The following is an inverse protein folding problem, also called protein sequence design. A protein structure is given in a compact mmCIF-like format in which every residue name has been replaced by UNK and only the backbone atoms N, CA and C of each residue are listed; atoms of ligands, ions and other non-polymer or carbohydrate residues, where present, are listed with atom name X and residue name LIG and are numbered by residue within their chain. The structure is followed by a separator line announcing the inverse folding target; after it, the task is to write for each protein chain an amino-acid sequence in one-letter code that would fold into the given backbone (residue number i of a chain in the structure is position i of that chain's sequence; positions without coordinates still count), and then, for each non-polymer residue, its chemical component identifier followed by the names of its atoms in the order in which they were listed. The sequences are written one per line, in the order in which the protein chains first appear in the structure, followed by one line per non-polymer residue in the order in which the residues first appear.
data_IF_430918654232
#
_entry.id   IF_430918654232
#
_cell.length_a   1.000
_cell.length_b   1.000
_cell.length_c   1.000
_cell.angle_alpha   90.00
_cell.angle_beta   90.00
_cell.angle_gamma   90.00
#
_symmetry.space_group_name_H-M   'P 1'
#
loop_
_entity.id
_entity.type
_entity.pdbx_description
1 polymer ?
#
# COMPACT_ATOMS: atom_id res chain seq x y z
N UNK A 1 -24.62 -39.86 -22.18
CA UNK A 1 -24.21 -39.00 -22.84
C UNK A 1 -23.41 -37.86 -22.51
N UNK A 2 -22.01 -37.91 -23.01
CA UNK A 2 -21.10 -36.84 -22.51
C UNK A 2 -21.19 -35.72 -21.67
N UNK A 3 -20.27 -36.05 -20.59
CA UNK A 3 -19.25 -35.20 -19.81
C UNK A 3 -18.73 -33.86 -21.13
N UNK A 4 -18.81 -33.27 -19.94
CA UNK A 4 -17.46 -32.33 -20.00
C UNK A 4 -17.53 -31.06 -18.31
N UNK A 5 -17.00 -31.49 -18.04
CA UNK A 5 -15.91 -30.81 -16.87
C UNK A 5 -14.62 -31.63 -16.34
N UNK A 6 -14.21 -31.26 -15.75
CA UNK A 6 -13.48 -32.14 -14.86
C UNK A 6 -13.03 -32.52 -13.73
N UNK A 7 -12.57 -33.85 -13.82
CA UNK A 7 -13.24 -34.21 -11.96
C UNK A 7 -12.36 -33.81 -10.93
N UNK A 8 -11.57 -32.23 -10.72
CA UNK A 8 -10.74 -31.83 -9.82
C UNK A 8 -11.14 -30.53 -9.23
N UNK A 9 -12.73 -30.31 -9.87
CA UNK A 9 -13.36 -29.26 -9.02
C UNK A 9 -14.85 -30.11 -7.97
N UNK A 10 -14.61 -31.22 -8.04
CA UNK A 10 -16.16 -32.04 -7.35
C UNK A 10 -15.34 -32.46 -5.83
N UNK A 11 -14.66 -31.88 -4.98
CA UNK A 11 -14.35 -32.06 -4.12
C UNK A 11 -14.78 -31.05 -3.04
N UNK A 12 -15.42 -31.26 -2.37
CA UNK A 12 -15.85 -30.09 -1.51
C UNK A 12 -15.26 -30.12 -0.29
N UNK A 13 -15.17 -28.73 0.36
CA UNK A 13 -14.23 -28.74 1.75
C UNK A 13 -12.72 -28.74 1.68
N UNK A 14 -12.21 -28.04 0.34
CA UNK A 14 -11.03 -27.57 0.35
C UNK A 14 -10.80 -26.52 0.93
N UNK A 15 -11.46 -26.68 2.88
CA UNK A 15 -11.18 -25.48 3.79
C UNK A 15 -9.41 -25.56 3.25
N UNK A 16 -8.59 -24.90 2.79
CA UNK A 16 -7.46 -24.43 2.69
C UNK A 16 -6.71 -23.76 3.77
N UNK A 17 -7.62 -23.10 4.51
CA UNK A 17 -7.56 -22.69 5.77
C UNK A 17 -6.29 -23.61 6.11
N UNK A 18 -4.77 -23.31 6.52
CA UNK A 18 -3.97 -23.81 7.81
C UNK A 18 -5.08 -23.60 9.11
N UNK A 19 -5.20 -24.34 9.80
CA UNK A 19 -5.98 -24.16 10.57
C UNK A 19 -4.66 -23.11 12.04
N UNK A 20 -5.12 -21.99 12.39
CA UNK A 20 -4.35 -21.33 12.78
C UNK A 20 -3.69 -22.23 13.35
N UNK A 21 -2.58 -22.30 13.94
CA UNK A 21 -1.43 -22.50 14.69
C UNK A 21 -1.72 -21.79 16.25
N UNK A 22 -2.27 -22.34 17.30
CA UNK A 22 -2.20 -21.42 18.48
C UNK A 22 -1.40 -20.33 18.45
N UNK A 23 -0.50 -20.42 18.30
CA UNK A 23 0.64 -19.76 18.52
C UNK A 23 0.68 -17.97 17.60
N UNK A 24 -0.50 -17.23 16.88
CA UNK A 24 -0.50 -15.65 16.62
C UNK A 24 -0.62 -14.73 17.48
N UNK A 25 -1.29 -15.72 18.62
CA UNK A 25 -0.60 -14.91 19.79
C UNK A 25 0.71 -15.27 20.68
N UNK A 26 1.32 -14.50 21.18
CA UNK A 26 2.30 -14.33 21.95
C UNK A 26 1.85 -14.30 23.14
N UNK A 27 1.29 -15.21 23.89
CA UNK A 27 0.37 -15.48 25.22
C UNK A 27 1.21 -14.74 25.96
N UNK A 28 1.31 -13.38 26.49
CA UNK A 28 2.15 -12.82 27.71
C UNK A 28 1.62 -13.92 29.31
N UNK A 29 1.82 -15.28 28.98
CA UNK A 29 1.08 -16.06 30.07
C UNK A 29 2.42 -16.07 30.87
N UNK A 30 2.72 -14.93 31.51
CA UNK A 30 2.98 -14.85 32.98
C UNK A 30 3.94 -13.86 33.04
N UNK A 31 3.64 -12.72 33.20
CA UNK A 31 4.39 -11.33 34.73
C UNK A 31 4.01 -10.15 34.11
N UNK A 32 2.43 -10.13 34.39
CA UNK A 32 1.76 -8.80 34.94
C UNK A 32 2.43 -8.27 36.08
N UNK A 33 3.68 -8.04 36.43
CA UNK A 33 4.19 -7.03 37.24
C UNK A 33 3.70 -5.74 36.81
N UNK A 34 2.86 -5.30 38.08
CA UNK A 34 2.43 -3.51 37.36
C UNK A 34 3.98 -3.11 38.11
N UNK A 35 4.42 -2.75 36.60
CA UNK A 35 5.27 -1.86 36.84
C UNK A 35 4.75 -0.10 36.10
N UNK A 36 4.33 0.33 36.42
CA UNK A 36 4.26 1.86 35.73
C UNK A 36 5.38 2.46 35.97
N UNK A 37 5.95 2.03 34.38
CA UNK A 37 6.98 2.65 33.26
C UNK A 37 7.22 1.84 32.31
N UNK A 38 6.72 2.51 30.79
CA UNK A 38 6.67 1.92 29.57
C UNK A 38 8.35 2.64 29.34
N UNK A 39 9.45 2.27 29.80
CA UNK A 39 10.71 2.19 29.09
C UNK A 39 11.02 2.09 27.81
N UNK A 40 10.84 3.02 26.92
CA UNK A 40 11.15 2.62 25.60
C UNK A 40 12.88 2.10 25.64
N UNK A 41 13.20 0.51 25.50
CA UNK A 41 14.58 0.06 25.33
C UNK A 41 14.95 0.18 23.67
N UNK A 42 16.11 1.18 23.73
CA UNK A 42 16.40 1.44 22.39
C UNK A 42 17.46 0.20 22.69
N UNK A 43 17.24 -1.10 21.44
CA UNK A 43 17.90 -1.55 21.47
C UNK A 43 19.21 -1.61 20.51
N UNK A 44 20.38 -1.59 20.50
CA UNK A 44 21.20 -0.81 19.87
C UNK A 44 21.27 -0.87 17.83
N UNK A 45 21.40 -0.43 17.26
CA UNK A 45 21.30 -0.51 15.60
C UNK A 45 22.48 -1.45 15.69
N UNK A 46 21.45 -2.50 15.17
CA UNK A 46 22.19 -3.58 14.27
C UNK A 46 22.55 -3.36 12.96
N UNK A 47 23.56 -3.49 12.46
CA UNK A 47 24.15 -3.16 11.06
C UNK A 47 23.88 -3.77 10.44
N UNK A 48 23.26 -4.83 10.19
CA UNK A 48 22.75 -5.41 9.50
C UNK A 48 21.49 -5.54 8.94
N UNK A 49 21.27 -5.26 7.59
CA UNK A 49 20.16 -4.38 6.98
C UNK A 49 19.39 -5.77 7.15
N UNK A 50 17.94 -5.28 7.37
CA UNK A 50 16.92 -6.04 8.23
C UNK A 50 16.24 -6.35 6.78
N UNK A 51 16.16 -7.72 6.21
CA UNK A 51 15.28 -7.74 5.17
C UNK A 51 14.10 -8.21 5.74
N UNK A 52 12.92 -7.69 5.23
CA UNK A 52 11.94 -8.23 5.73
C UNK A 52 11.12 -9.39 4.25
N UNK A 53 11.12 -10.03 4.99
CA UNK A 53 10.20 -11.64 3.69
C UNK A 53 8.81 -11.92 4.23
N UNK A 54 8.07 -12.47 3.15
CA UNK A 54 6.72 -12.66 3.05
C UNK A 54 6.08 -13.71 4.59
N UNK A 55 7.30 -14.37 5.49
CA UNK A 55 7.38 -14.58 6.52
C UNK A 55 7.89 -13.79 7.85
N UNK A 56 7.58 -12.36 8.07
CA UNK A 56 7.81 -10.99 8.53
C UNK A 56 6.58 -10.75 8.43
N UNK A 57 6.03 -10.31 7.47
CA UNK A 57 4.19 -10.23 6.99
C UNK A 57 3.01 -10.59 7.98
N UNK A 58 2.28 -10.20 8.74
CA UNK A 58 0.58 -10.62 9.17
C UNK A 58 0.31 -12.11 8.45
N UNK A 59 0.42 -11.74 6.80
CA UNK A 59 0.52 -13.12 5.85
C UNK A 59 0.90 -14.11 6.75
N UNK A 60 1.69 -14.17 7.43
CA UNK A 60 2.64 -15.93 8.06
C UNK A 60 2.37 -16.86 8.96
N UNK A 61 1.30 -16.83 9.13
CA UNK A 61 0.46 -17.51 10.40
C UNK A 61 -0.65 -18.42 10.19
N UNK A 62 -0.84 -18.91 9.28
CA UNK A 62 -2.78 -18.90 8.50
C UNK A 62 -3.76 -18.45 8.10
N UNK A 63 -3.22 -16.74 7.43
CA UNK A 63 -3.58 -15.72 7.50
C UNK A 63 -3.65 -15.32 5.82
N UNK A 64 -2.80 -16.05 5.14
CA UNK A 64 -2.42 -16.40 4.16
C UNK A 64 -2.35 -17.44 3.08
N UNK A 65 -3.64 -17.76 2.17
CA UNK A 65 -3.68 -18.66 1.46
C UNK A 65 -2.88 -19.30 0.43
N UNK A 66 -3.12 -20.60 -0.11
CA UNK A 66 -2.31 -20.49 -1.03
C UNK A 66 -2.57 -20.40 -2.38
N UNK A 67 -3.42 -19.64 -2.64
CA UNK A 67 -4.07 -18.61 -3.91
C UNK A 67 -3.23 -17.46 -3.53
N UNK A 68 -4.09 -17.08 -2.49
CA UNK A 68 -3.14 -15.54 -2.56
C UNK A 68 -1.56 -15.53 -2.28
N UNK A 69 -0.60 -16.12 -2.30
CA UNK A 69 0.58 -16.74 -2.38
C UNK A 69 0.90 -16.83 -3.71
N UNK A 70 0.28 -17.89 -4.64
CA UNK A 70 0.86 -16.91 -5.84
C UNK A 70 0.27 -15.51 -6.78
N UNK A 71 -1.03 -15.72 -6.06
CA UNK A 71 -1.20 -13.85 -6.37
C UNK A 71 0.03 -12.76 -6.12
N UNK A 72 0.87 -13.11 -5.20
CA UNK A 72 1.48 -12.13 -4.24
C UNK A 72 2.84 -12.57 -5.36
N UNK A 73 3.30 -14.03 -5.89
CA UNK A 73 4.70 -13.91 -6.65
C UNK A 73 3.91 -13.60 -8.23
N UNK A 74 3.07 -13.81 -8.66
CA UNK A 74 2.62 -13.00 -10.31
C UNK A 74 2.89 -11.64 -10.28
N UNK A 75 2.95 -10.79 -8.96
CA UNK A 75 3.38 -9.73 -8.89
C UNK A 75 4.40 -8.94 -8.57
N UNK A 76 5.67 -10.17 -9.54
CA UNK A 76 7.04 -9.52 -9.92
C UNK A 76 8.19 -8.78 -10.48
N UNK A 77 9.18 -9.12 -10.26
CA UNK A 77 9.79 -7.95 -11.13
C UNK A 77 9.83 -8.94 -12.70
N UNK A 78 9.39 -10.15 -13.16
CA UNK A 78 9.13 -10.95 -14.28
C UNK A 78 8.08 -10.21 -14.82
N UNK A 79 7.12 -9.72 -14.50
CA UNK A 79 5.58 -9.08 -14.48
C UNK A 79 6.01 -7.56 -15.04
N UNK A 80 6.76 -6.99 -14.12
CA UNK A 80 7.30 -5.49 -14.30
C UNK A 80 8.31 -5.64 -15.70
N UNK A 81 8.41 -6.26 -16.02
CA UNK A 81 9.48 -5.97 -17.04
C UNK A 81 8.82 -6.57 -17.89
N UNK A 82 8.24 -7.60 -18.29
CA UNK A 82 7.34 -7.90 -19.55
C UNK A 82 6.53 -7.13 -19.78
N UNK A 83 5.88 -6.03 -19.01
CA UNK A 83 4.80 -5.12 -19.00
C UNK A 83 5.68 -3.69 -19.66
N UNK A 84 6.92 -3.58 -19.56
CA UNK A 84 7.76 -2.51 -19.70
C UNK A 84 8.28 -2.87 -21.18
N UNK A 85 9.15 -4.27 -21.58
CA UNK A 85 9.20 -4.54 -22.70
C UNK A 85 7.67 -4.92 -23.74
N UNK A 86 6.54 -5.39 -23.62
CA UNK A 86 5.34 -4.74 -24.33
C UNK A 86 4.79 -3.49 -24.76
N UNK A 87 5.64 -2.34 -24.06
CA UNK A 87 5.23 -1.16 -24.45
C UNK A 87 4.26 -0.76 -23.92
N UNK A 88 3.94 -1.03 -22.83
CA UNK A 88 3.10 -0.87 -21.65
C UNK A 88 3.52 0.96 -21.12
N UNK A 89 2.86 1.85 -20.90
CA UNK A 89 2.67 3.39 -20.33
C UNK A 89 3.16 2.79 -19.03
N UNK A 90 3.79 2.32 -18.50
CA UNK A 90 4.45 2.47 -16.82
C UNK A 90 4.65 3.02 -16.19
N UNK A 91 4.32 3.72 -14.58
CA UNK A 91 4.35 4.98 -13.81
C UNK A 91 4.55 4.40 -12.51
N UNK A 92 5.35 4.37 -11.52
CA UNK A 92 6.04 4.20 -10.60
C UNK A 92 5.79 4.95 -9.33
N UNK A 93 5.23 4.55 -8.41
CA UNK A 93 4.80 5.15 -7.28
C UNK A 93 5.97 4.62 -6.16
N UNK A 94 6.99 5.57 -5.78
CA UNK A 94 7.59 5.09 -4.62
C UNK A 94 7.64 5.42 -3.18
N UNK A 95 6.92 4.87 -2.26
CA UNK A 95 7.31 4.89 -1.13
C UNK A 95 7.93 5.37 -0.03
N UNK A 96 7.94 6.72 0.45
CA UNK A 96 9.26 7.46 1.87
C UNK A 96 9.59 6.34 2.26
N UNK A 97 9.18 4.81 2.92
CA UNK A 97 9.73 4.16 4.04
C UNK A 97 10.43 3.52 3.01
N UNK A 98 10.09 3.11 1.29
CA UNK A 98 11.10 2.12 1.11
C UNK A 98 12.56 2.61 0.63
N UNK A 99 12.11 4.37 0.10
CA UNK A 99 13.27 5.12 -0.05
C UNK A 99 14.20 5.21 1.24
N UNK A 100 13.71 5.37 2.28
CA UNK A 100 14.58 5.83 3.06
C UNK A 100 15.43 4.45 3.82
N UNK A 101 14.23 3.15 3.33
CA UNK A 101 15.41 1.92 3.36
C UNK A 101 16.58 1.61 2.42
N UNK A 102 16.09 1.85 0.71
CA UNK A 102 17.13 1.99 0.03
C UNK A 102 18.08 3.14 0.67
N UNK A 103 18.07 4.29 0.91
CA UNK A 103 18.86 5.71 1.58
C UNK A 103 19.88 5.20 2.74
N UNK A 104 19.38 4.00 3.30
CA UNK A 104 20.23 3.78 4.42
C UNK A 104 21.09 2.69 3.79
N UNK A 105 20.91 1.52 3.22
CA UNK A 105 21.68 0.80 2.41
C UNK A 105 22.64 1.26 1.73
N UNK A 106 22.48 2.35 1.23
CA UNK A 106 23.52 3.06 0.29
C UNK A 106 24.51 4.34 0.41
N UNK A 107 24.01 4.32 1.98
CA UNK A 107 24.62 5.60 2.67
C UNK A 107 24.45 6.94 2.07
N UNK A 108 23.70 7.47 1.58
CA UNK A 108 23.15 8.39 0.50
C UNK A 108 21.97 9.16 1.54
N UNK A 109 21.56 10.03 0.68
CA UNK A 109 20.70 11.36 0.97
C UNK A 109 18.92 10.38 0.96
N UNK A 110 17.58 10.43 0.91
CA UNK A 110 16.68 10.04 0.26
C UNK A 110 16.28 10.55 -0.49
N UNK A 111 16.91 11.91 -0.71
CA UNK A 111 16.34 12.66 -1.78
C UNK A 111 17.00 12.73 -3.20
N UNK A 112 18.79 11.61 -2.92
CA UNK A 112 19.49 10.82 -3.90
C UNK A 112 19.00 9.98 -4.57
N UNK A 113 18.32 9.23 -3.39
CA UNK A 113 17.63 7.76 -3.56
C UNK A 113 16.77 7.80 -4.70
N UNK A 114 15.71 9.21 -4.52
CA UNK A 114 14.59 9.26 -5.55
C UNK A 114 15.12 9.29 -6.81
N UNK A 115 16.21 10.84 -6.52
CA UNK A 115 16.49 11.08 -8.29
C UNK A 115 17.25 10.11 -8.80
N UNK A 116 18.04 8.92 -8.02
CA UNK A 116 18.62 7.70 -8.69
C UNK A 116 17.60 6.99 -9.11
N UNK A 117 16.50 6.55 -8.30
CA UNK A 117 15.28 5.45 -8.63
C UNK A 117 15.01 6.08 -9.51
N UNK A 118 14.47 7.38 -9.66
CA UNK A 118 14.12 7.84 -11.36
C UNK A 118 14.85 7.59 -12.43
N UNK A 119 15.79 8.20 -12.51
CA UNK A 119 17.38 7.99 -13.60
C UNK A 119 17.16 6.59 -13.76
N UNK A 120 17.32 5.25 -12.70
CA UNK A 120 17.08 4.02 -13.08
C UNK A 120 15.75 3.66 -13.58
N UNK A 121 14.52 3.61 -13.33
CA UNK A 121 13.23 3.17 -13.80
C UNK A 121 13.00 4.16 -15.30
N UNK A 122 13.15 5.29 -15.25
CA UNK A 122 13.61 6.15 -16.97
C UNK A 122 14.07 4.80 -17.73
N UNK A 123 15.64 4.52 -17.13
CA UNK A 123 16.12 3.84 -18.41
C UNK A 123 16.16 2.72 -18.68
N UNK A 124 14.79 2.05 -17.82
CA UNK A 124 13.96 0.49 -18.69
C UNK A 124 13.23 1.07 -19.02
N UNK A 125 12.42 2.25 -19.42
CA UNK A 125 11.16 2.62 -20.34
C UNK A 125 10.30 2.93 -19.65
N UNK A 126 10.30 3.33 -18.04
CA UNK A 126 9.10 3.79 -17.20
C UNK A 126 8.61 5.29 -17.78
N UNK A 127 7.32 5.73 -17.58
CA UNK A 127 7.07 7.22 -18.35
C UNK A 127 6.89 8.01 -17.43
N UNK A 128 6.99 7.53 -15.81
CA UNK A 128 6.84 8.86 -15.07
C UNK A 128 7.12 8.00 -13.46
N UNK A 129 7.89 8.99 -12.85
CA UNK A 129 8.02 8.26 -11.35
C UNK A 129 7.74 9.03 -10.23
N UNK A 130 6.76 9.24 -9.18
CA UNK A 130 6.29 9.74 -8.46
C UNK A 130 6.22 9.27 -6.81
N UNK A 131 6.02 10.00 -5.76
CA UNK A 131 6.55 9.52 -4.35
C UNK A 131 4.93 9.98 -3.66
N UNK A 132 4.71 8.66 -3.12
CA UNK A 132 3.28 7.99 -2.18
C UNK A 132 2.92 9.39 -1.11
N UNK A 133 3.98 10.07 -0.66
CA UNK A 133 3.49 11.60 0.29
C UNK A 133 2.58 11.99 -0.18
N UNK A 134 2.51 12.47 -1.48
CA UNK A 134 1.46 13.66 -1.43
C UNK A 134 -0.23 12.69 -1.13
N UNK A 135 -0.36 11.42 -1.45
CA UNK A 135 -1.21 10.81 -1.17
C UNK A 135 -1.47 10.16 0.51
N UNK A 136 -0.65 10.47 0.69
CA UNK A 136 -0.36 10.08 2.35
C UNK A 136 -1.05 11.35 3.02
N UNK A 137 -0.53 12.47 2.87
CA UNK A 137 -1.05 13.62 3.29
C UNK A 137 -2.52 14.05 2.75
N UNK A 138 -2.83 13.20 1.85
CA UNK A 138 -4.31 13.52 1.66
C UNK A 138 -5.49 12.61 2.53
N UNK A 139 -4.63 11.31 2.79
CA UNK A 139 -5.23 10.08 3.62
C UNK A 139 -5.50 10.35 4.93
N UNK A 140 -4.26 11.21 5.30
CA UNK A 140 -4.17 11.93 7.06
C UNK A 140 -5.14 12.86 6.66
N UNK A 141 -5.27 14.06 6.00
CA UNK A 141 -6.16 14.85 5.98
C UNK A 141 -7.67 14.04 5.99
N UNK A 142 -8.17 13.33 5.00
CA UNK A 142 -9.43 12.92 5.29
C UNK A 142 -9.49 11.65 6.44
N UNK A 143 -8.52 11.16 6.92
CA UNK A 143 -8.43 10.64 8.08
C UNK A 143 -8.87 11.62 9.52
N UNK A 144 -8.36 12.34 9.37
CA UNK A 144 -8.72 13.81 10.71
C UNK A 144 -10.08 13.90 10.65
N UNK A 145 -10.42 14.41 9.28
CA UNK A 145 -12.03 14.50 9.11
C UNK A 145 -12.73 13.58 9.36
N UNK A 146 -12.56 12.30 9.43
CA UNK A 146 -13.58 11.07 9.67
C UNK A 146 -13.61 11.13 11.18
N UNK A 147 -12.14 11.22 11.69
CA UNK A 147 -12.16 11.18 13.06
C UNK A 147 -12.75 12.41 13.70
N UNK A 148 -12.62 13.54 13.50
CA UNK A 148 -13.54 14.85 14.05
C UNK A 148 -15.22 14.85 13.65
N UNK A 149 -15.83 13.91 12.94
CA UNK A 149 -16.81 13.41 12.58
C UNK A 149 -17.55 12.53 13.31
N UNK A 150 -17.01 11.37 13.64
CA UNK A 150 -16.83 10.31 14.48
C UNK A 150 -17.15 10.69 15.74
N UNK A 151 -16.04 11.60 16.24
CA UNK A 151 -15.84 12.45 17.79
C UNK A 151 -17.05 12.82 18.08
N UNK A 152 -17.71 14.28 17.30
CA UNK A 152 -18.78 14.97 17.69
C UNK A 152 -20.04 14.40 17.21
N UNK A 153 -20.27 13.04 16.59
CA UNK A 153 -21.15 12.65 16.50
C UNK A 153 -21.38 11.90 18.36
N UNK A 154 -20.40 11.45 18.42
CA UNK A 154 -20.13 10.47 19.93
C UNK A 154 -20.73 11.33 20.99
N UNK A 155 -20.16 12.72 20.70
CA UNK A 155 -20.64 13.81 22.08
C UNK A 155 -22.06 14.35 22.28
N UNK A 156 -22.28 14.20 20.83
CA UNK A 156 -23.98 14.80 20.87
C UNK A 156 -25.10 13.24 21.14
N UNK A 157 -24.95 12.42 21.57
CA UNK A 157 -26.27 11.26 21.85
C UNK A 157 -26.29 11.26 22.89
N UNK A 158 -27.44 12.02 23.50
CA UNK A 158 -27.85 11.66 25.33
C UNK A 158 -28.41 9.96 24.94
N UNK A 159 -27.96 9.14 26.31
CA UNK A 159 -28.17 7.71 26.54
C UNK A 159 -29.22 6.97 25.76
N UNK A 160 -29.34 7.41 24.73
CA UNK A 160 -30.33 5.96 23.60
C UNK A 160 -29.14 4.98 23.20
N UNK A 161 -30.06 3.84 23.60
CA UNK A 161 -28.79 2.43 23.47
C UNK A 161 -28.89 2.11 22.03
N UNK A 162 -28.78 2.72 20.68
CA UNK A 162 -29.05 2.75 19.28
C UNK A 162 -28.24 3.44 18.53
N UNK A 163 -27.40 4.29 19.09
CA UNK A 163 -26.36 4.46 18.41
C UNK A 163 -24.82 4.02 18.43
N UNK A 164 -25.04 3.06 17.69
CA UNK A 164 -23.43 2.23 17.14
C UNK A 164 -22.34 3.39 17.32
N UNK A 165 -21.58 3.36 18.40
CA UNK A 165 -20.46 4.26 18.41
C UNK A 165 -19.42 3.90 17.49
N UNK A 166 -19.03 4.68 16.59
CA UNK A 166 -17.60 4.23 15.65
C UNK A 166 -16.29 4.61 16.43
N UNK A 167 -16.35 4.62 17.65
CA UNK A 167 -15.65 4.83 18.82
C UNK A 167 -14.60 3.43 19.29
N UNK A 168 -13.52 3.12 19.51
CA UNK A 168 -12.72 3.99 18.96
C UNK A 168 -12.20 4.04 17.65
N UNK A 169 -11.20 4.75 16.45
CA UNK A 169 -11.53 4.58 15.38
C UNK A 169 -10.14 4.25 14.79
N UNK A 170 -10.08 2.78 14.20
CA UNK A 170 -8.83 2.29 13.94
C UNK A 170 -8.67 2.84 12.52
N UNK A 171 -7.43 2.58 12.24
CA UNK A 171 -6.86 3.33 10.75
C UNK A 171 -6.73 1.97 9.86
N UNK A 172 -6.93 2.31 8.72
CA UNK A 172 -7.11 1.49 7.88
C UNK A 172 -5.80 1.53 6.78
N UNK A 173 -5.05 2.13 6.74
CA UNK A 173 -3.68 2.72 5.97
C UNK A 173 -2.99 1.22 5.85
N UNK A 174 -3.07 0.31 6.95
CA UNK A 174 -2.21 -0.87 7.09
C UNK A 174 -2.73 -2.01 6.79
N UNK A 175 -2.66 -2.81 5.56
CA UNK A 175 -3.41 -4.01 4.94
C UNK A 175 -3.48 -5.01 6.00
N UNK A 176 -2.16 -5.85 6.54
CA UNK A 176 -1.78 -6.65 7.71
C UNK A 176 -3.38 -6.15 8.66
N UNK A 177 -3.07 -5.29 8.94
CA UNK A 177 -4.31 -4.72 10.28
C UNK A 177 -5.94 -4.76 9.63
N UNK A 178 -5.98 -4.62 8.45
CA UNK A 178 -7.73 -4.71 7.73
C UNK A 178 -7.77 -6.23 7.39
N UNK A 179 -6.42 -7.10 6.93
CA UNK A 179 -6.55 -8.69 6.82
C UNK A 179 -6.75 -9.60 8.22
N UNK A 180 -6.26 -9.02 9.51
CA UNK A 180 -6.06 -9.78 10.76
C UNK A 180 -7.35 -9.08 11.14
N UNK A 181 -8.39 -7.79 11.07
CA UNK A 181 -9.98 -7.82 11.10
C UNK A 181 -10.39 -8.25 11.05
N UNK A 182 -10.53 -8.49 9.36
CA UNK A 182 -11.51 -9.19 8.44
C UNK A 182 -11.44 -10.97 9.16
N UNK A 183 -10.17 -11.46 9.19
CA UNK A 183 -10.57 -13.18 9.23
C UNK A 183 -10.12 -13.18 10.64
N UNK A 184 -9.85 -12.55 11.72
CA UNK A 184 -9.68 -13.19 13.04
C UNK A 184 -11.26 -12.69 14.23
N UNK A 185 -11.91 -11.13 13.53
CA UNK A 185 -12.19 -10.43 14.60
C UNK A 185 -14.01 -9.76 13.58
N UNK A 186 -13.46 -10.15 12.33
CA UNK A 186 -15.09 -9.55 11.89
C UNK A 186 -15.70 -8.43 12.15
N UNK A 187 -16.82 -8.69 12.24
CA UNK A 187 -18.03 -7.79 12.62
C UNK A 187 -17.64 -6.95 13.54
N UNK A 188 -16.68 -7.46 14.57
CA UNK A 188 -16.47 -6.60 15.86
C UNK A 188 -15.59 -5.45 15.26
N UNK A 189 -14.46 -5.91 15.14
CA UNK A 189 -13.87 -4.80 14.22
C UNK A 189 -14.42 -3.91 12.91
N UNK A 190 -14.54 -4.47 12.06
CA UNK A 190 -14.67 -4.09 10.79
C UNK A 190 -15.59 -2.11 11.18
N UNK A 191 -16.56 -2.47 11.98
CA UNK A 191 -17.37 -0.65 12.17
C UNK A 191 -16.28 0.43 12.56
N UNK A 192 -15.24 0.08 13.12
CA UNK A 192 -14.80 0.83 13.89
C UNK A 192 -13.23 1.08 13.45
N UNK A 193 -13.17 0.91 11.23
CA UNK A 193 -11.88 1.01 10.94
C UNK A 193 -12.83 2.23 10.08
N UNK A 194 -11.53 2.85 9.86
CA UNK A 194 -11.63 4.09 8.94
C UNK A 194 -11.93 3.94 7.53
N UNK A 195 -12.64 4.44 6.62
CA UNK A 195 -13.10 4.39 5.56
C UNK A 195 -12.35 4.82 4.26
N UNK A 196 -11.43 5.78 4.95
CA UNK A 196 -10.28 6.54 4.14
C UNK A 196 -9.78 5.13 3.37
N UNK A 197 -9.35 5.49 2.32
CA UNK A 197 -8.14 4.54 1.73
C UNK A 197 -6.82 4.13 2.48
N UNK A 198 -6.04 3.76 2.06
CA UNK A 198 -4.74 3.72 2.06
C UNK A 198 -3.91 4.54 1.07
N UNK A 199 -2.85 5.26 1.49
CA UNK A 199 -2.10 6.28 0.89
C UNK A 199 -1.50 5.56 -1.08
N UNK A 200 -1.47 4.05 -1.05
CA UNK A 200 -1.31 3.17 -2.04
C UNK A 200 -2.81 3.50 -3.13
N UNK A 201 -3.64 2.98 -2.63
CA UNK A 201 -4.80 3.11 -3.36
C UNK A 201 -5.18 4.55 -3.52
N UNK A 202 -4.86 5.56 -2.46
CA UNK A 202 -5.35 6.98 -2.98
C UNK A 202 -4.08 7.22 -3.88
N UNK A 203 -2.96 7.12 -4.28
CA UNK A 203 -2.29 7.50 -5.41
C UNK A 203 -2.39 6.80 -6.54
N UNK A 204 -2.82 5.60 -6.62
CA UNK A 204 -3.74 4.79 -7.95
C UNK A 204 -4.79 5.27 -8.47
N UNK A 205 -5.73 5.48 -7.64
CA UNK A 205 -7.05 6.35 -7.97
C UNK A 205 -6.64 7.91 -8.60
N UNK A 206 -5.38 8.91 -7.73
CA UNK A 206 -5.28 9.69 -8.08
C UNK A 206 -3.97 9.87 -9.57
N UNK A 207 -3.42 8.93 -9.95
CA UNK A 207 -2.73 9.04 -11.07
C UNK A 207 -4.10 8.78 -12.46
N UNK A 208 -4.95 7.53 -12.02
CA UNK A 208 -5.75 6.80 -12.96
C UNK A 208 -6.96 7.96 -13.35
N UNK A 209 -7.47 8.67 -12.54
CA UNK A 209 -8.98 9.33 -12.50
C UNK A 209 -8.18 10.87 -12.93
N UNK A 210 -6.91 11.68 -12.61
CA UNK A 210 -6.83 12.77 -12.55
C UNK A 210 -5.49 13.16 -13.59
N UNK A 211 -4.65 12.01 -13.24
CA UNK A 211 -2.95 12.78 -14.11
C UNK A 211 -3.24 12.03 -15.20
N UNK A 212 -3.94 11.09 -15.39
CA UNK A 212 -4.25 10.66 -16.81
C UNK A 212 -4.07 11.40 -17.88
N UNK A 213 -5.39 12.57 -17.49
CA UNK A 213 -5.92 13.28 -18.52
C UNK A 213 -4.54 14.58 -18.68
N UNK A 214 -3.61 14.85 -17.95
CA UNK A 214 -3.22 16.13 -17.71
C UNK A 214 -1.47 15.65 -18.43
N UNK A 215 -1.65 14.16 -18.36
CA UNK A 215 -0.78 13.33 -19.01
C UNK A 215 -0.44 12.74 -20.84
N UNK A 216 -1.82 13.01 -20.96
CA UNK A 216 -2.40 12.72 -22.21
C UNK A 216 -2.51 10.96 -22.83
N UNK A 217 -2.77 10.49 -21.39
CA UNK A 217 -2.82 9.38 -21.46
C UNK A 217 -4.06 8.55 -21.32
N UNK A 218 -4.71 7.36 -21.46
CA UNK A 218 -5.58 6.83 -21.41
C UNK A 218 -5.70 5.79 -20.02
N UNK A 219 -6.50 6.11 -19.20
CA UNK A 219 -6.40 4.98 -17.62
C UNK A 219 -6.50 3.61 -17.78
N UNK A 220 -6.62 3.31 -18.90
CA UNK A 220 -6.45 1.86 -19.02
C UNK A 220 -4.97 0.88 -20.00
N UNK A 221 -4.24 1.88 -20.04
CA UNK A 221 -3.11 2.06 -20.79
C UNK A 221 -1.91 2.29 -19.91
N UNK A 222 -2.11 2.80 -18.79
CA UNK A 222 -1.51 3.20 -17.77
C UNK A 222 -1.37 1.56 -16.67
N UNK A 223 -0.33 1.08 -17.16
CA UNK A 223 0.33 -0.03 -15.84
C UNK A 223 1.09 1.16 -14.86
N UNK A 224 0.06 0.86 -13.37
CA UNK A 224 0.75 1.66 -12.48
C UNK A 224 1.26 0.64 -11.23
N UNK A 225 2.59 0.60 -11.02
CA UNK A 225 2.95 0.13 -10.09
C UNK A 225 3.71 0.79 -8.62
N UNK A 226 3.83 0.32 -7.54
CA UNK A 226 3.80 0.98 -6.55
C UNK A 226 5.38 0.09 -6.20
N UNK A 227 5.91 0.71 -5.13
CA UNK A 227 7.33 0.29 -4.54
C UNK A 227 7.02 0.52 -2.75
N UNK A 228 6.95 -0.31 -2.20
CA UNK A 228 6.08 -0.30 -1.02
C UNK A 228 7.17 -1.15 0.19
N UNK A 229 7.43 -0.91 1.61
CA UNK A 229 8.01 -1.56 2.42
C UNK A 229 7.66 -3.00 2.70
N UNK A 230 6.55 -3.63 2.46
CA UNK A 230 5.65 -4.36 2.63
C UNK A 230 4.75 -5.29 2.05
N UNK A 231 4.70 -6.84 2.32
CA UNK A 231 3.95 -7.91 1.19
C UNK A 231 2.80 -7.72 0.99
N UNK A 232 2.27 -7.22 2.50
CA UNK A 232 0.39 -7.18 2.24
C UNK A 232 -0.09 -6.37 1.24
N UNK A 233 0.80 -4.75 0.95
CA UNK A 233 0.14 -4.15 0.02
C UNK A 233 0.27 -4.66 -1.53
N UNK A 234 1.20 -6.19 -1.68
CA UNK A 234 0.45 -6.73 -3.00
C UNK A 234 -0.50 -7.23 -2.90
N UNK A 235 -1.02 -7.88 -1.89
CA UNK A 235 -2.28 -7.88 -1.13
C UNK A 235 -3.74 -7.09 -1.28
N UNK A 236 -3.61 -5.86 -0.84
CA UNK A 236 -4.09 -4.82 -1.06
C UNK A 236 -4.05 -4.25 -2.47
N UNK A 237 -3.43 -4.63 -3.32
CA UNK A 237 -3.18 -3.90 -4.79
C UNK A 237 -4.46 -5.26 -5.46
N UNK A 238 -4.39 -6.05 -4.81
CA UNK A 238 -5.17 -7.41 -5.93
C UNK A 238 -6.50 -7.44 -5.02
N UNK A 239 -7.09 -6.39 -4.15
CA UNK A 239 -8.41 -6.38 -3.91
C UNK A 239 -9.29 -6.00 -4.45
N UNK A 240 -10.59 -6.93 -5.34
CA UNK A 240 -11.73 -6.24 -6.26
C UNK A 240 -12.73 -4.95 -5.35
N UNK A 241 -12.18 -4.30 -4.55
CA UNK A 241 -12.98 -3.14 -4.16
C UNK A 241 -12.11 -1.72 -4.52
N UNK A 242 -10.83 -2.35 -4.98
CA UNK A 242 -9.86 -1.55 -5.84
C UNK A 242 -9.85 -1.03 -7.15
N UNK A 243 -11.17 -1.59 -7.63
CA UNK A 243 -10.99 -1.70 -9.21
C UNK A 243 -11.59 -0.44 -9.60
N UNK A 244 -12.37 0.35 -10.35
CA UNK A 244 -13.51 1.38 -11.20
C UNK A 244 -13.54 0.92 -12.31
N UNK A 245 -14.81 1.19 -12.83
CA UNK A 245 -15.50 1.52 -14.05
C UNK A 245 -15.10 2.39 -14.97
N UNK A 246 -14.56 2.53 -16.11
CA UNK A 246 -14.07 3.45 -16.83
C UNK A 246 -16.07 3.14 -17.83
N UNK A 247 -16.48 4.19 -18.05
CA UNK A 247 -17.56 4.37 -19.31
C UNK A 247 -16.73 4.89 -20.48
N UNK A 248 -16.22 3.71 -21.58
CA UNK A 248 -15.84 3.97 -22.76
C UNK A 248 -16.92 4.61 -23.07
N UNK A 249 -16.40 5.86 -23.92
CA UNK A 249 -17.36 6.93 -24.43
C UNK A 249 -18.02 6.10 -25.86
N UNK A 250 -19.34 5.98 -25.93
CA UNK A 250 -20.15 5.13 -26.87
C UNK A 250 -19.47 5.61 -28.46
N UNK A 251 -18.77 4.21 -29.09
CA UNK A 251 -18.30 4.70 -30.10
C UNK A 251 -19.83 4.76 -30.66
N UNK A 252 -19.79 5.71 -31.49
CA UNK A 252 -20.34 6.59 -32.96
C UNK A 252 -20.94 5.28 -33.27
N UNK A 253 -21.58 4.12 -32.98
CA UNK A 253 -21.80 3.42 -33.61
C UNK A 253 -23.22 2.31 -32.77
N UNK A 254 -23.49 2.95 -31.71
CA UNK A 254 -24.26 2.28 -30.85
C UNK A 254 -24.00 1.00 -30.36
N UNK A 255 -22.58 0.31 -30.26
CA UNK A 255 -22.47 -0.74 -29.40
C UNK A 255 -22.19 -0.24 -27.77
N UNK A 256 -22.82 -1.36 -27.16
CA UNK A 256 -22.41 -1.60 -25.47
C UNK A 256 -21.49 -1.92 -25.79
N UNK A 257 -20.08 -0.17 -25.08
CA UNK A 257 -18.93 -0.69 -24.85
C UNK A 257 -18.70 -1.81 -23.96
N UNK A 258 -17.45 -2.69 -24.17
CA UNK A 258 -16.71 -3.42 -23.47
C UNK A 258 -16.66 -2.80 -21.84
N UNK A 259 -17.01 -3.33 -20.95
CA UNK A 259 -17.00 -2.92 -19.52
C UNK A 259 -15.47 -3.20 -19.05
N UNK A 260 -14.54 -1.91 -19.03
CA UNK A 260 -13.24 -2.11 -18.64
C UNK A 260 -13.37 -2.04 -17.11
N UNK A 261 -13.37 -2.71 -16.16
CA UNK A 261 -12.27 -2.77 -14.83
C UNK A 261 -11.06 -2.37 -14.67
N UNK A 262 -10.95 -1.27 -14.29
CA UNK A 262 -10.10 -0.63 -14.03
C UNK A 262 -8.88 -0.67 -12.64
N UNK A 263 -8.19 -1.52 -12.30
CA UNK A 263 -7.45 -1.97 -11.14
C UNK A 263 -6.89 0.04 -10.63
N UNK A 264 -6.77 0.31 -9.30
CA UNK A 264 -6.23 1.61 -9.02
C UNK A 264 -4.52 1.56 -9.00
N UNK A 265 -4.33 -0.15 -8.40
CA UNK A 265 -2.87 0.18 -8.59
C UNK A 265 -2.78 -1.61 -8.97
N UNK A 266 -1.73 -1.87 -10.62
CA UNK A 266 -1.83 -2.95 -10.77
C UNK A 266 -1.01 -3.80 -10.55
N UNK A 267 0.11 -3.14 -9.50
CA UNK A 267 1.03 -4.35 -9.08
C UNK A 267 1.89 -3.61 -8.37
N UNK A 268 2.76 -4.58 -7.30
CA UNK A 268 3.55 -3.83 -6.27
C UNK A 268 4.97 -4.58 -6.62
N UNK A 269 5.59 -3.75 -6.41
CA UNK A 269 6.86 -4.44 -5.94
C UNK A 269 7.74 -4.18 -4.74
N UNK A 270 7.90 -5.16 -3.96
CA UNK A 270 8.64 -4.85 -2.61
C UNK A 270 10.25 -3.76 -2.86
N UNK A 271 10.89 -2.99 -1.63
CA UNK A 271 11.85 -2.56 -1.39
C UNK A 271 12.72 -3.56 -2.09
N UNK A 272 12.83 -4.98 -1.24
CA UNK A 272 14.24 -6.13 -1.82
C UNK A 272 14.00 -6.46 -3.07
N UNK A 273 12.69 -6.08 -3.37
CA UNK A 273 12.30 -6.56 -5.03
C UNK A 273 13.09 -5.45 -6.05
N UNK A 274 13.22 -4.42 -5.47
CA UNK A 274 13.91 -3.03 -6.10
C UNK A 274 15.51 -3.00 -6.24
N UNK A 275 15.72 -3.77 -4.97
CA UNK A 275 17.44 -4.27 -4.65
C UNK A 275 17.63 -4.96 -5.40
N UNK A 276 17.33 -6.27 -5.77
CA UNK A 276 17.38 -7.48 -6.64
C UNK A 276 17.40 -7.08 -8.22
N UNK A 277 16.34 -6.25 -8.75
CA UNK A 277 16.48 -5.35 -9.65
C UNK A 277 17.82 -4.67 -10.33
N UNK A 278 18.03 -3.70 -9.32
CA UNK A 278 19.06 -3.01 -9.43
C UNK A 278 20.41 -4.05 -8.74
N UNK A 279 20.64 -5.23 -8.90
CA UNK A 279 21.82 -6.12 -8.87
C UNK A 279 21.50 -6.57 -10.28
N UNK A 280 20.13 -6.97 -11.02
CA UNK A 280 20.12 -7.96 -11.93
C UNK A 280 20.62 -7.14 -13.18
N UNK A 281 20.23 -5.65 -13.05
CA UNK A 281 20.46 -5.18 -14.12
C UNK A 281 22.15 -4.17 -14.13
N UNK A 282 23.04 -5.07 -13.07
CA UNK A 282 24.32 -4.59 -12.69
C UNK A 282 24.76 -3.14 -12.60
N UNK A 283 23.53 -2.50 -12.04
CA UNK A 283 24.13 -0.89 -11.56
C UNK A 283 24.53 -0.86 -10.16
N UNK A 284 25.72 -0.05 -10.75
CA UNK A 284 26.26 0.62 -10.04
C UNK A 284 25.31 2.18 -9.18
N UNK A 285 24.36 1.52 -8.32
CA UNK A 285 23.34 2.54 -7.98
C UNK A 285 23.80 3.71 -7.30
N UNK A 286 25.64 3.51 -6.21
CA UNK A 286 25.48 4.33 -5.52
C UNK A 286 25.69 5.63 -6.72
N UNK A 287 26.62 5.38 -7.60
CA UNK A 287 27.60 5.79 -8.63
C UNK A 287 26.58 6.68 -9.94
N UNK A 288 25.63 5.95 -9.77
CA UNK A 288 24.52 6.26 -11.03
C UNK A 288 23.81 7.89 -11.15
N UNK A 289 24.07 8.35 -11.86
CA UNK A 289 23.56 9.94 -12.08
C UNK A 289 22.11 10.33 -11.43
N UNK A 290 22.17 11.77 -11.13
CA UNK A 290 20.80 11.94 -10.50
C UNK A 290 19.86 12.41 -11.80
N UNK A 291 18.36 12.09 -11.88
CA UNK A 291 17.73 12.74 -12.91
C UNK A 291 17.07 13.52 -12.28
N UNK A 292 16.36 14.94 -12.92
CA UNK A 292 15.03 15.26 -11.95
C UNK A 292 14.10 14.77 -11.73
N UNK A 293 12.89 15.14 -10.92
CA UNK A 293 11.86 14.31 -10.44
C UNK A 293 10.76 14.55 -11.32
N UNK A 294 9.80 13.90 -11.89
CA UNK A 294 8.37 14.38 -12.31
C UNK A 294 7.58 15.28 -10.83
N UNK A 295 7.07 15.76 -11.80
CA UNK A 295 6.94 17.31 -10.68
C UNK A 295 5.52 17.50 -10.54
N UNK A 296 4.53 16.52 -11.24
CA UNK A 296 3.06 16.49 -10.46
C UNK A 296 2.71 15.64 -9.67
N UNK A 297 3.61 14.99 -8.30
CA UNK A 297 3.19 14.20 -7.29
C UNK A 297 4.74 14.19 -6.79
N UNK A 298 5.17 15.18 -7.07
CA UNK A 298 6.63 15.28 -6.23
C UNK A 298 6.60 15.94 -5.04
N UNK A 299 7.00 15.61 -4.00
CA UNK A 299 6.85 16.34 -2.87
C UNK A 299 8.46 16.84 -2.17
N UNK A 300 8.43 17.86 -3.58
CA UNK A 300 10.01 18.38 -3.12
C UNK A 300 9.14 20.08 -3.09
N UNK A 301 9.76 20.90 -2.13
CA UNK A 301 9.50 21.92 -2.13
C UNK A 301 10.17 22.92 -2.99
N UNK A 302 10.02 24.17 -2.67
CA UNK A 302 10.94 25.69 -3.75
C UNK A 302 12.27 25.28 -3.54
N UNK A 303 12.79 25.32 -2.28
CA UNK A 303 14.25 24.71 -1.50
C UNK A 303 14.86 23.47 -2.01
N UNK A 304 14.08 22.48 -2.94
CA UNK A 304 14.31 21.58 -3.16
C UNK A 304 14.44 20.27 -2.04
N UNK A 305 13.80 20.55 -0.91
CA UNK A 305 13.77 19.71 0.29
C UNK A 305 12.70 18.93 -0.05
N UNK A 306 13.10 17.47 0.70
CA UNK A 306 11.37 16.52 0.70
C UNK A 306 10.62 16.72 1.95
N UNK A 307 9.14 17.12 1.40
CA UNK A 307 8.02 17.16 2.52
C UNK A 307 7.25 15.84 2.48
N UNK A 308 6.40 16.17 3.69
CA UNK A 308 5.17 14.96 3.77
C UNK A 308 5.74 14.65 5.54
N UNK A 309 4.21 13.88 5.48
CA UNK A 309 4.90 13.21 7.31
C UNK A 309 5.41 12.36 7.35
N UNK A 310 6.16 11.60 8.16
CA UNK A 310 7.34 11.16 8.43
C UNK A 310 6.58 9.57 8.87
N UNK A 311 7.15 8.76 7.98
CA UNK A 311 6.53 7.13 8.48
C UNK A 311 7.25 6.43 9.30
N UNK A 312 6.41 6.49 10.25
CA UNK A 312 6.91 5.55 11.84
C UNK A 312 5.69 5.58 12.52
N UNK A 313 6.27 4.37 13.14
CA UNK A 313 4.58 3.84 14.11
C UNK A 313 4.39 5.13 15.00
N UNK A 314 2.93 5.24 15.13
CA UNK A 314 2.04 6.33 15.82
C UNK A 314 2.33 7.68 15.19
N UNK A 315 3.08 7.95 13.99
CA UNK A 315 3.12 8.81 13.01
C UNK A 315 1.43 9.18 12.50
N UNK A 316 0.48 8.23 12.10
CA UNK A 316 -0.94 8.39 11.86
C UNK A 316 -1.23 9.48 13.08
N UNK A 317 -1.61 8.74 14.50
CA UNK A 317 -2.09 9.52 15.50
C UNK A 317 -1.70 10.60 15.96
N UNK A 318 -0.83 10.85 15.65
CA UNK A 318 0.38 12.02 16.30
C UNK A 318 -0.24 13.27 15.08
N UNK A 319 -0.13 12.66 13.83
CA UNK A 319 -1.11 13.51 12.67
C UNK A 319 -2.23 14.07 12.84
N UNK A 320 -3.34 13.29 13.04
CA UNK A 320 -4.54 13.55 13.09
C UNK A 320 -4.52 14.30 14.43
N UNK A 321 -3.99 14.13 15.70
CA UNK A 321 -3.95 15.15 17.32
C UNK A 321 -3.75 16.52 16.73
N UNK A 322 -2.93 16.51 15.87
CA UNK A 322 -1.69 17.75 15.63
C UNK A 322 -2.84 18.76 14.35
N UNK A 323 -3.59 17.99 13.35
CA UNK A 323 -4.29 18.71 12.78
C UNK A 323 -5.91 18.74 13.93
N UNK A 324 -6.67 17.79 14.49
CA UNK A 324 -7.38 18.40 15.35
C UNK A 324 -6.93 19.84 16.13
N UNK A 325 -6.40 19.68 16.56
CA UNK A 325 -5.79 20.73 17.29
C UNK A 325 -5.67 22.03 16.88
N UNK A 326 -5.65 22.36 15.30
CA UNK A 326 -5.77 23.62 14.49
C UNK A 326 -7.20 23.86 13.91
N UNK A 327 -7.94 22.80 14.43
CA UNK A 327 -9.49 22.58 13.78
C UNK A 327 -10.83 23.06 14.80
N UNK A 328 -10.49 22.97 16.30
CA UNK A 328 -10.84 23.39 17.56
C UNK A 328 -10.48 24.53 18.34
#
# INVERSE_FOLDING_TARGET
MSDKFSPALQIGDLDDFIRPSQACTVSLNGMLKKSNKVEVRHEGKSEEPVKISLKDCLACSGCVTSAETVMLKNQGLDEFLSNINEGKTVIVSVSPQSRASIAAHFCISPLQVFKKLTRFFKSLGVRAVFDTSCSRDLTLVESCVEFITRYKQNQSVDDDERSKTSLPMITSACPGLICYAEKSHGSVLLPYISSVKSPQQTIGTIIKCYLCQDMELRPEEVYHVTVMPCYDKKLEASRDNFVFQLESHFDDEGREGEVNMISEVDSVLTTGEIMELIQLKEVDFKSLEEAPLDKLLSNIDEEGCLYGVRGSSGGYAETVFRLMEKQC
#
